data_IF_080390133277
#
_entry.id   IF_080390133277
#
_cell.length_a   1.000
_cell.length_b   1.000
_cell.length_c   1.000
_cell.angle_alpha   90.00
_cell.angle_beta   90.00
_cell.angle_gamma   90.00
#
_symmetry.space_group_name_H-M   'P 1'
#
loop_
_entity.id
_entity.type
_entity.pdbx_description
1 polymer ?
#
# COMPACT_ATOMS: atom_id res chain seq x y z
N UNK A 1 -11.17 -2.43 -7.52
CA UNK A 1 -9.98 -2.74 -6.74
C UNK A 1 -8.66 -1.47 -6.58
N UNK A 2 -8.75 -1.26 -5.73
CA UNK A 2 -7.68 -0.17 -5.18
C UNK A 2 -6.72 -0.64 -4.74
N UNK A 3 -5.66 -0.27 -5.48
CA UNK A 3 -3.87 -0.37 -5.10
C UNK A 3 -4.10 1.14 -4.38
N UNK A 4 -2.75 0.72 -3.20
CA UNK A 4 -1.61 1.51 -2.71
C UNK A 4 -0.70 0.95 -2.70
N UNK A 5 0.95 1.61 -2.48
CA UNK A 5 2.08 1.05 -2.77
C UNK A 5 2.24 1.74 -0.96
N UNK A 6 2.99 0.66 0.13
CA UNK A 6 3.25 1.35 1.12
C UNK A 6 4.65 1.09 1.00
N UNK A 7 5.40 2.49 0.87
CA UNK A 7 6.98 2.63 0.63
C UNK A 7 7.84 2.41 1.95
N UNK A 8 8.66 1.17 2.05
CA UNK A 8 9.43 1.12 3.37
C UNK A 8 10.94 1.80 3.03
N UNK A 9 10.95 2.92 3.55
CA UNK A 9 12.80 3.42 3.56
C UNK A 9 13.47 3.42 5.19
N UNK A 10 14.61 4.15 4.79
CA UNK A 10 15.39 3.91 5.91
C UNK A 10 14.62 4.64 6.97
N UNK A 11 14.05 5.79 7.07
CA UNK A 11 13.49 6.66 8.28
C UNK A 11 12.17 6.58 8.37
N UNK A 12 11.23 5.34 7.73
CA UNK A 12 10.26 5.05 8.16
C UNK A 12 8.91 4.24 6.99
N UNK A 13 7.95 4.38 7.15
CA UNK A 13 7.30 3.75 5.66
C UNK A 13 6.34 5.31 5.92
N UNK A 14 5.33 5.04 4.55
CA UNK A 14 4.25 5.79 4.16
C UNK A 14 3.69 5.18 3.27
N UNK A 15 2.26 5.33 3.22
CA UNK A 15 1.24 5.16 2.20
C UNK A 15 1.29 5.66 0.91
N UNK A 16 1.23 5.47 -0.29
CA UNK A 16 0.97 6.55 -1.63
C UNK A 16 -0.20 5.23 -2.33
N UNK A 17 -0.71 6.39 -3.12
CA UNK A 17 -2.22 5.76 -4.22
C UNK A 17 -1.26 6.57 -5.54
N UNK A 18 -1.14 5.54 -6.27
CA UNK A 18 -1.30 6.42 -7.74
C UNK A 18 -2.42 6.64 -8.37
N UNK A 19 -2.46 7.88 -8.98
CA UNK A 19 -3.65 8.51 -10.13
C UNK A 19 -3.59 8.44 -11.10
N UNK A 20 -4.12 7.46 -12.35
CA UNK A 20 -3.28 7.51 -13.65
C UNK A 20 -4.51 9.27 -14.24
N UNK A 21 -3.27 9.90 -14.74
CA UNK A 21 -4.17 10.95 -15.74
C UNK A 21 -3.79 10.55 -16.94
N UNK A 22 -5.33 10.73 -17.47
CA UNK A 22 -5.76 10.38 -18.91
C UNK A 22 -4.83 11.29 -20.07
N UNK A 23 -4.05 12.62 -19.67
CA UNK A 23 -3.44 13.39 -20.89
C UNK A 23 -2.51 13.17 -20.19
N UNK A 24 -1.24 13.35 -21.31
CA UNK A 24 0.39 13.49 -21.31
C UNK A 24 1.02 14.18 -20.28
N UNK A 25 0.76 13.49 -19.39
CA UNK A 25 1.61 14.42 -17.88
C UNK A 25 1.86 13.14 -16.71
N UNK A 26 2.79 12.84 -16.07
CA UNK A 26 3.32 11.99 -15.13
C UNK A 26 1.88 11.67 -14.13
N UNK A 27 1.80 10.49 -13.48
CA UNK A 27 1.09 10.14 -12.84
C UNK A 27 0.67 11.23 -11.41
N UNK A 28 -0.35 11.38 -10.95
CA UNK A 28 -0.22 11.93 -9.79
C UNK A 28 -0.10 10.60 -8.79
N UNK A 29 1.25 10.52 -8.21
CA UNK A 29 1.35 10.12 -6.48
C UNK A 29 0.81 10.97 -4.97
N UNK A 30 0.21 10.33 -4.50
CA UNK A 30 -0.18 11.24 -3.46
C UNK A 30 0.14 10.02 -1.64
N UNK A 31 0.07 10.93 -0.72
CA UNK A 31 0.50 9.94 0.33
C UNK A 31 -1.07 10.02 0.88
N UNK A 32 -1.46 9.06 1.28
CA UNK A 32 -2.29 8.33 2.16
C UNK A 32 -1.75 7.86 3.50
N UNK A 33 -3.20 8.45 4.60
CA UNK A 33 -3.18 8.07 5.90
C UNK A 33 -3.23 6.44 6.04
N UNK A 34 -2.56 6.26 6.86
CA UNK A 34 -2.82 4.53 7.11
C UNK A 34 -4.08 4.21 7.77
N UNK A 35 -4.53 4.81 8.62
CA UNK A 35 -5.86 5.06 8.41
C UNK A 35 -7.07 5.01 7.44
N UNK A 36 -7.12 5.19 6.32
CA UNK A 36 -8.08 5.17 5.40
C UNK A 36 -7.60 4.28 4.24
N UNK A 37 -5.85 3.90 4.52
CA UNK A 37 -5.74 2.61 3.94
C UNK A 37 -6.26 1.01 4.70
N UNK A 38 -5.89 1.42 5.80
CA UNK A 38 -6.46 0.15 6.27
C UNK A 38 -8.40 0.09 6.03
N UNK A 39 -8.63 0.96 6.55
CA UNK A 39 -10.51 0.98 6.13
C UNK A 39 -10.93 0.41 4.78
N UNK A 40 -9.93 0.71 3.76
CA UNK A 40 -10.04 0.50 2.22
C UNK A 40 -9.98 -1.15 1.97
N UNK A 41 -8.72 -1.36 3.08
CA UNK A 41 -8.76 -2.87 3.10
C UNK A 41 -9.30 -3.98 3.61
N UNK A 42 -10.09 -3.65 4.31
CA UNK A 42 -11.02 -3.88 5.34
C UNK A 42 -12.09 -4.31 4.72
N UNK A 43 -12.09 -3.47 3.54
CA UNK A 43 -13.61 -3.81 2.99
C UNK A 43 -13.84 -4.68 2.03
N UNK A 44 -12.55 -4.87 1.68
CA UNK A 44 -12.36 -6.83 0.75
C UNK A 44 -12.12 -6.37 -0.78
N UNK A 45 -11.65 -4.90 -1.29
CA UNK A 45 -11.21 -4.65 -2.54
C UNK A 45 -9.90 -3.79 -2.51
N UNK A 46 -8.94 -4.28 -1.93
CA UNK A 46 -8.26 -3.43 -1.85
C UNK A 46 -6.58 -4.40 -1.79
N UNK A 47 -5.75 -3.78 -2.77
CA UNK A 47 -4.25 -4.50 -3.06
C UNK A 47 -3.49 -3.38 -2.45
N UNK A 48 -2.63 -4.24 -1.81
CA UNK A 48 -1.09 -3.35 -1.16
C UNK A 48 0.21 -3.96 -1.51
N UNK A 49 0.80 -2.87 -2.54
CA UNK A 49 2.24 -3.28 -2.77
C UNK A 49 3.10 -2.86 -1.42
N UNK A 50 3.82 -3.61 -0.79
CA UNK A 50 4.85 -3.19 0.01
C UNK A 50 6.08 -3.19 -0.92
N UNK A 51 6.89 -2.23 -1.20
CA UNK A 51 7.85 -1.49 -1.82
C UNK A 51 8.87 -1.35 -0.57
N UNK A 52 10.48 -2.03 -0.84
CA UNK A 52 11.79 -1.45 -0.01
C UNK A 52 12.15 -0.85 -1.08
N UNK A 53 12.51 0.52 -0.23
CA UNK A 53 13.56 1.29 -1.78
C UNK A 53 14.59 1.02 -1.15
N UNK A 54 15.29 0.22 -0.40
CA UNK A 54 16.71 0.24 -0.16
C UNK A 54 17.37 -1.40 -1.11
N UNK A 55 16.53 -2.27 -1.59
CA UNK A 55 16.49 -2.66 -2.35
C UNK A 55 15.69 -2.96 -3.40
N UNK A 56 14.53 -2.66 -3.58
CA UNK A 56 13.59 -2.50 -4.76
C UNK A 56 12.84 -3.72 -4.75
N UNK A 57 12.56 -4.66 -3.52
CA UNK A 57 11.53 -5.24 -3.67
C UNK A 57 10.38 -5.20 -3.70
N UNK A 58 9.60 -5.97 -3.69
CA UNK A 58 8.23 -5.90 -3.71
C UNK A 58 7.18 -6.75 -3.51
N UNK A 59 6.38 -6.81 -2.31
CA UNK A 59 5.48 -7.93 -1.87
C UNK A 59 4.14 -7.43 -1.86
N UNK A 60 3.37 -8.33 -2.56
CA UNK A 60 1.69 -7.89 -2.77
C UNK A 60 0.97 -8.38 -1.74
N UNK A 61 0.16 -7.61 -1.03
CA UNK A 61 -0.52 -8.19 -0.07
C UNK A 61 -2.16 -7.75 -0.11
N UNK A 62 -2.79 -8.62 -0.29
CA UNK A 62 -4.54 -8.50 -0.52
C UNK A 62 -5.42 -9.22 0.76
N UNK A 63 -6.69 -8.94 0.69
CA UNK A 63 -7.80 -9.52 1.88
C UNK A 63 -7.31 -11.12 2.12
N UNK A 64 -7.01 -11.74 0.90
CA UNK A 64 -7.41 -13.14 0.89
C UNK A 64 -5.11 -13.38 1.59
N UNK A 65 -4.13 -12.69 1.83
CA UNK A 65 -3.13 -13.11 2.17
C UNK A 65 -3.21 -13.36 4.02
N UNK A 66 -2.24 -14.04 3.81
CA UNK A 66 -2.19 -14.60 5.35
C UNK A 66 -1.94 -13.51 6.52
N UNK A 67 -3.26 -14.02 7.59
CA UNK A 67 -2.85 -12.69 8.72
C UNK A 67 -1.39 -12.34 9.15
N UNK A 68 -0.63 -13.68 9.33
CA UNK A 68 0.64 -13.27 9.95
C UNK A 68 1.39 -12.29 8.84
N UNK A 69 1.15 -12.97 7.51
CA UNK A 69 1.45 -11.85 6.58
C UNK A 69 1.21 -10.24 6.84
N UNK A 70 0.09 -9.98 6.54
CA UNK A 70 -0.68 -8.69 6.72
C UNK A 70 -0.48 -8.13 8.02
N UNK A 71 -0.42 -9.15 9.36
CA UNK A 71 0.11 -8.46 10.42
C UNK A 71 2.04 -7.97 10.52
N UNK A 72 2.96 -8.75 9.45
CA UNK A 72 4.15 -8.39 9.83
C UNK A 72 4.28 -7.26 9.19
N UNK A 73 3.86 -7.16 7.87
CA UNK A 73 4.03 -6.14 6.78
C UNK A 73 3.07 -4.51 6.44
N UNK A 74 1.63 -5.01 7.43
CA UNK A 74 0.90 -3.78 7.41
C UNK A 74 0.59 -3.35 8.81
N UNK A 75 0.50 -4.21 9.26
CA UNK A 75 0.27 -3.92 10.83
C UNK A 75 -1.38 -4.55 11.52
N UNK A 76 -0.94 -4.45 12.66
CA UNK A 76 -2.39 -4.61 13.34
C UNK A 76 -3.52 -3.78 12.98
N UNK A 77 -3.52 -2.66 12.49
CA UNK A 77 -4.83 -1.89 11.40
C UNK A 77 -4.91 -2.70 10.63
N UNK A 78 -5.03 -3.57 9.60
CA UNK A 78 -5.26 -4.33 8.54
C UNK A 78 -6.04 -5.70 9.04
N UNK A 79 -5.52 -6.02 10.23
CA UNK A 79 -6.05 -6.80 10.56
C UNK A 79 -8.41 -6.60 10.87
#
# INVERSE_FOLDING_TARGET
MNTYIKVIGLTGSHFVKEFVKIRHHDNKVREISEDTVAKKFKSGNTKIIVHFEEDGREIEIDDFSDPEIIRKFLGKAFL
#
